data_IF_195346872036
#
_entry.id   IF_195346872036
#
_cell.length_a   1.000
_cell.length_b   1.000
_cell.length_c   1.000
_cell.angle_alpha   90.00
_cell.angle_beta   90.00
_cell.angle_gamma   90.00
#
_symmetry.space_group_name_H-M   'P 1'
#
loop_
_entity.id
_entity.type
_entity.pdbx_description
1 polymer ?
#
# COMPACT_ATOMS: atom_id res chain seq x y z
N UNK A 1 -7.61 10.60 0.51
CA UNK A 1 -8.82 9.75 0.29
C UNK A 1 -8.64 8.18 1.09
N UNK A 2 -9.51 7.68 1.50
CA UNK A 2 -9.17 6.73 2.15
C UNK A 2 -10.80 6.08 1.48
N UNK A 3 -10.84 4.85 1.37
CA UNK A 3 -11.49 3.84 0.36
C UNK A 3 -11.87 2.05 1.38
N UNK A 4 -12.61 1.89 2.25
CA UNK A 4 -12.44 0.14 2.15
C UNK A 4 -13.36 -0.24 1.27
N UNK A 5 -12.67 -1.66 1.15
CA UNK A 5 -14.23 -2.28 0.41
C UNK A 5 -13.67 -3.83 0.88
N UNK A 6 -14.39 -4.98 -0.20
CA UNK A 6 -13.85 -6.04 -0.06
C UNK A 6 -13.98 -6.63 -1.52
N UNK A 7 -12.86 -7.77 -1.63
CA UNK A 7 -13.11 -8.54 -2.80
C UNK A 7 -13.80 -9.39 -3.27
N UNK A 8 -13.32 -9.96 -4.04
CA UNK A 8 -14.14 -11.12 -4.90
C UNK A 8 -13.70 -12.47 -3.56
N UNK A 9 -12.92 -12.83 -3.42
CA UNK A 9 -12.11 -13.53 -2.36
C UNK A 9 -12.18 -13.50 -0.62
N UNK A 10 -13.15 -12.41 -0.60
CA UNK A 10 -13.71 -11.61 0.64
C UNK A 10 -12.82 -11.08 1.77
N UNK A 11 -11.53 -10.58 1.07
CA UNK A 11 -10.41 -10.15 1.80
C UNK A 11 -11.06 -8.59 1.88
N UNK A 12 -11.17 -8.65 3.27
CA UNK A 12 -11.31 -6.92 3.51
C UNK A 12 -9.79 -6.11 2.80
N UNK A 13 -10.28 -4.94 1.86
CA UNK A 13 -9.19 -4.00 1.74
C UNK A 13 -9.31 -2.55 2.22
N UNK A 14 -8.24 -1.91 2.44
CA UNK A 14 -7.88 -0.48 2.79
C UNK A 14 -7.23 -0.11 1.45
N UNK A 15 -7.67 0.90 0.65
CA UNK A 15 -7.26 1.91 0.06
C UNK A 15 -6.80 3.33 0.67
N UNK A 16 -5.09 3.27 0.26
CA UNK A 16 -5.05 4.78 0.62
C UNK A 16 -4.83 5.78 -0.57
N UNK A 17 -5.57 6.60 -1.23
CA UNK A 17 -4.99 7.46 -2.21
C UNK A 17 -4.52 9.18 -1.76
N UNK A 18 -3.48 9.19 -1.18
CA UNK A 18 -2.33 10.26 -0.71
C UNK A 18 -2.65 10.97 -1.95
N UNK A 19 -2.72 12.52 -1.85
CA UNK A 19 -2.26 13.77 -2.52
C UNK A 19 -0.97 13.62 -2.63
N UNK A 20 0.06 13.24 -3.23
CA UNK A 20 1.50 12.48 -3.94
C UNK A 20 1.77 14.22 -4.84
N UNK A 21 2.30 14.93 -4.54
CA UNK A 21 3.95 15.72 -5.65
C UNK A 21 4.31 14.67 -6.42
N UNK A 22 4.78 15.15 -7.75
CA UNK A 22 5.27 14.40 -8.21
C UNK A 22 6.71 13.24 -7.95
N UNK A 23 7.09 11.80 -8.06
CA UNK A 23 7.87 11.71 -7.09
C UNK A 23 9.35 11.99 -7.71
N UNK A 24 9.52 12.24 -8.82
CA UNK A 24 10.73 12.11 -9.75
C UNK A 24 10.88 14.17 -9.44
N UNK A 25 10.62 14.79 -8.63
CA UNK A 25 10.67 16.38 -7.91
C UNK A 25 12.20 16.72 -7.60
N UNK A 26 12.73 17.49 -8.12
CA UNK A 26 14.09 17.76 -7.82
C UNK A 26 13.99 19.06 -6.70
N UNK A 27 12.68 19.74 -6.75
CA UNK A 27 12.45 21.41 -5.95
C UNK A 27 12.25 21.04 -4.29
N UNK A 28 12.63 21.91 -3.45
CA UNK A 28 12.77 21.48 -2.51
C UNK A 28 11.73 21.84 -1.73
N UNK A 29 10.40 22.43 -2.16
CA UNK A 29 9.08 22.67 -2.21
C UNK A 29 8.65 21.43 -1.95
N UNK A 30 8.71 20.63 -2.97
CA UNK A 30 7.80 20.01 -2.99
C UNK A 30 8.31 18.21 -2.86
N UNK A 31 9.65 18.10 -2.08
CA UNK A 31 10.54 17.14 -1.57
C UNK A 31 9.94 17.19 0.26
N UNK A 32 9.61 18.90 0.67
CA UNK A 32 8.70 19.08 1.47
C UNK A 32 7.54 18.67 1.90
N UNK A 33 6.84 18.89 0.58
CA UNK A 33 5.77 18.64 0.53
C UNK A 33 5.16 17.08 0.63
N UNK A 34 6.22 16.10 0.04
CA UNK A 34 5.88 14.76 0.38
C UNK A 34 6.29 14.18 1.74
N UNK A 35 7.36 14.49 2.15
CA UNK A 35 7.54 14.32 3.55
C UNK A 35 6.46 14.61 4.52
N UNK A 36 6.53 15.49 4.23
CA UNK A 36 4.89 16.26 4.96
C UNK A 36 3.87 15.40 4.93
N UNK A 37 3.64 14.67 3.57
CA UNK A 37 2.64 13.64 3.10
C UNK A 37 2.92 12.40 3.95
N UNK A 38 4.39 12.24 3.87
CA UNK A 38 4.31 10.76 4.48
C UNK A 38 3.96 11.06 6.42
N UNK A 39 4.25 12.15 6.89
CA UNK A 39 4.07 12.32 8.49
C UNK A 39 2.60 12.31 8.76
N UNK A 40 1.76 13.07 7.72
CA UNK A 40 -0.15 12.80 7.60
C UNK A 40 -0.12 11.13 7.46
N UNK A 41 0.44 10.72 6.86
CA UNK A 41 -0.03 8.78 6.48
C UNK A 41 0.42 7.87 7.95
N UNK A 42 1.53 8.48 8.42
CA UNK A 42 2.10 7.73 9.77
C UNK A 42 0.87 8.41 10.94
N UNK A 43 0.53 9.54 11.06
CA UNK A 43 -0.71 9.90 12.14
C UNK A 43 -1.49 9.43 11.99
N UNK A 44 -2.34 9.22 10.50
CA UNK A 44 -3.30 9.10 9.82
C UNK A 44 -3.65 7.13 10.75
N UNK A 45 -2.03 6.57 10.52
CA UNK A 45 -1.99 5.49 11.37
C UNK A 45 -2.31 4.97 12.47
N UNK A 46 -1.41 5.77 13.00
CA UNK A 46 -1.32 6.34 14.58
C UNK A 46 -2.98 6.73 15.03
N UNK A 47 -3.73 7.49 14.76
CA UNK A 47 -4.81 8.16 15.31
C UNK A 47 -5.69 7.24 14.85
N UNK A 48 -5.91 6.29 14.15
CA UNK A 48 -6.99 5.17 13.88
C UNK A 48 -7.17 3.93 14.74
N UNK A 49 -5.21 3.61 15.22
CA UNK A 49 -4.80 2.59 15.97
C UNK A 49 -4.79 1.54 15.14
N UNK A 50 -4.78 1.99 13.98
CA UNK A 50 -4.64 1.04 13.18
C UNK A 50 -3.13 0.70 12.99
N UNK A 51 -3.25 -0.74 13.93
CA UNK A 51 -1.92 -1.74 13.69
C UNK A 51 -1.65 -2.06 12.42
N UNK A 52 -0.47 -2.33 11.98
CA UNK A 52 -0.59 -3.03 10.82
C UNK A 52 -0.35 -4.61 11.64
N UNK A 53 -0.66 -5.09 12.49
CA UNK A 53 -0.77 -6.43 13.26
C UNK A 53 -2.11 -6.79 13.31
N UNK A 54 -2.72 -5.61 13.38
CA UNK A 54 -4.25 -5.70 13.88
C UNK A 54 -4.69 -6.49 12.26
N UNK A 55 -6.05 -7.39 12.64
CA UNK A 55 -6.85 -8.15 12.14
C UNK A 55 -8.04 -7.40 11.25
N UNK A 56 -7.90 -6.39 10.93
CA UNK A 56 -9.21 -5.05 10.64
C UNK A 56 -9.18 -5.84 8.89
N UNK A 57 -7.54 -5.57 8.32
CA UNK A 57 -7.77 -5.44 7.04
C UNK A 57 -6.95 -6.43 6.79
N UNK A 58 -7.12 -7.57 5.50
CA UNK A 58 -6.16 -8.39 5.20
C UNK A 58 -4.64 -7.79 3.82
N UNK A 59 -5.42 -7.08 3.51
CA UNK A 59 -4.30 -6.11 2.58
C UNK A 59 -4.44 -4.19 2.48
N UNK A 60 -3.54 -3.50 2.47
CA UNK A 60 -4.01 -1.84 2.04
C UNK A 60 -2.81 -2.20 0.80
N UNK A 61 -3.33 -0.88 0.66
CA UNK A 61 -2.83 -0.12 -1.27
C UNK A 61 -2.61 1.15 -0.65
N UNK A 62 -1.13 1.81 -1.04
CA UNK A 62 -1.03 3.28 -0.97
C UNK A 62 -0.22 3.77 -2.17
N UNK A 63 -0.63 4.45 -3.01
CA UNK A 63 0.13 5.32 -3.82
C UNK A 63 1.02 5.92 -3.87
N UNK A 64 2.08 6.42 -4.41
CA UNK A 64 3.05 6.90 -4.23
C UNK A 64 4.30 6.21 -3.86
N UNK A 65 5.06 6.37 -2.06
CA UNK A 65 5.75 5.75 -1.45
C UNK A 65 5.08 5.41 0.13
N UNK A 66 5.37 4.89 1.17
CA UNK A 66 5.04 4.91 2.23
C UNK A 66 6.35 4.56 3.27
N UNK A 67 5.80 4.90 4.90
CA UNK A 67 6.85 4.84 5.63
C UNK A 67 6.48 3.41 6.41
N UNK A 68 5.33 2.64 5.93
CA UNK A 68 5.00 1.76 6.75
C UNK A 68 5.54 0.69 7.50
N UNK A 69 5.85 0.28 8.58
CA UNK A 69 6.63 -1.25 8.93
C UNK A 69 5.50 -2.23 8.61
N UNK A 70 5.77 -2.76 7.76
CA UNK A 70 5.08 -3.81 6.93
C UNK A 70 5.34 -5.20 7.14
N UNK A 71 4.16 -6.04 7.09
CA UNK A 71 4.30 -7.39 7.71
C UNK A 71 4.34 -8.23 6.80
N UNK A 72 5.36 -9.34 6.63
CA UNK A 72 4.86 -10.09 5.92
C UNK A 72 3.94 -11.15 6.27
N UNK A 73 2.70 -11.23 5.15
CA UNK A 73 1.64 -12.29 5.21
C UNK A 73 2.18 -13.66 4.68
N UNK A 74 1.98 -14.82 5.42
CA UNK A 74 2.02 -15.96 4.98
C UNK A 74 1.48 -16.73 3.51
N UNK A 75 1.90 -16.61 2.49
CA UNK A 75 1.25 -16.99 1.33
C UNK A 75 0.52 -18.00 1.76
N UNK A 76 -0.62 -18.16 0.84
CA UNK A 76 -1.60 -19.14 0.44
C UNK A 76 -1.08 -20.00 -0.63
N UNK A 77 -0.60 -21.18 -0.47
CA UNK A 77 -0.16 -22.15 -1.14
C UNK A 77 1.39 -22.40 -0.89
N UNK A 78 1.95 -23.84 -1.69
CA UNK A 78 3.19 -24.27 -1.51
C UNK A 78 3.92 -23.59 -2.53
N UNK A 79 4.91 -23.13 -1.83
CA UNK A 79 6.26 -22.48 -2.63
C UNK A 79 5.93 -20.95 -3.19
N UNK A 80 4.96 -20.27 -2.67
CA UNK A 80 4.53 -18.99 -2.67
C UNK A 80 5.41 -17.94 -1.95
N UNK A 81 5.59 -16.75 -2.49
CA UNK A 81 7.13 -16.40 -1.82
C UNK A 81 6.01 -15.12 -0.80
N UNK A 82 6.73 -15.07 0.20
CA UNK A 82 5.60 -14.09 1.35
C UNK A 82 5.46 -12.72 0.64
N UNK A 83 4.37 -12.63 0.78
CA UNK A 83 3.21 -11.42 0.53
C UNK A 83 2.87 -10.10 1.74
N UNK A 84 3.24 -9.20 1.40
CA UNK A 84 3.67 -8.20 2.39
C UNK A 84 1.99 -7.54 2.20
N UNK A 85 1.67 -7.37 3.46
CA UNK A 85 0.17 -7.03 3.82
C UNK A 85 -0.02 -5.38 3.12
N UNK A 86 0.79 -4.28 3.62
CA UNK A 86 0.79 -3.29 2.39
C UNK A 86 2.07 -3.28 1.54
N UNK A 87 1.26 -2.56 0.04
CA UNK A 87 1.25 -2.93 -1.30
C UNK A 87 1.32 -1.43 -2.15
N UNK A 88 2.14 -1.21 -2.82
CA UNK A 88 2.08 0.28 -3.50
C UNK A 88 1.36 -0.12 -4.67
N UNK A 89 0.33 0.62 -4.85
CA UNK A 89 -0.91 0.66 -6.02
C UNK A 89 0.01 0.64 -7.57
N UNK A 90 0.61 1.32 -7.79
CA UNK A 90 1.44 1.54 -9.00
C UNK A 90 2.40 0.11 -8.84
N UNK A 91 3.23 -0.65 -8.31
CA UNK A 91 3.81 -1.41 -8.35
C UNK A 91 2.59 -2.60 -8.57
N UNK A 92 1.52 -3.02 -7.55
CA UNK A 92 1.04 -3.69 -7.73
C UNK A 92 0.01 -3.50 -9.01
N UNK A 93 -0.44 -2.74 -9.63
CA UNK A 93 -0.46 -2.60 -11.16
C UNK A 93 -0.18 -3.28 -12.02
N UNK A 94 1.56 -2.38 -11.93
CA UNK A 94 1.88 -2.89 -13.03
C UNK A 94 2.32 -4.36 -12.84
N UNK A 95 2.49 -5.12 -11.86
CA UNK A 95 2.70 -6.67 -11.67
C UNK A 95 1.26 -7.27 -12.34
N UNK A 96 0.18 -6.92 -12.21
CA UNK A 96 -1.47 -7.43 -12.67
C UNK A 96 -1.68 -7.56 -14.02
N UNK A 97 -0.81 -5.75 -14.28
CA UNK A 97 -0.99 -5.51 -16.13
C UNK A 97 0.50 -6.23 -16.64
N UNK A 98 1.33 -6.25 -16.62
CA UNK A 98 2.45 -6.78 -17.29
C UNK A 98 3.12 -8.13 -16.72
N UNK A 99 3.18 -8.32 -15.93
CA UNK A 99 3.70 -9.64 -15.21
C UNK A 99 2.12 -10.92 -14.82
N UNK A 100 2.17 -10.82 -16.20
CA UNK A 100 1.34 -12.01 -16.31
C UNK A 100 2.07 -13.02 -17.19
N UNK A 101 2.93 -13.66 -16.32
CA UNK A 101 3.80 -14.42 -16.58
C UNK A 101 2.69 -15.66 -16.74
N UNK A 102 2.25 -16.51 -18.29
CA UNK A 102 1.15 -17.80 -18.49
C UNK A 102 0.54 -17.21 -19.58
N UNK A 103 0.82 -16.68 -20.84
CA UNK A 103 0.06 -17.02 -21.89
C UNK A 103 1.46 -17.18 -23.18
N UNK A 104 1.84 -17.91 -22.88
CA UNK A 104 2.73 -18.93 -24.02
C UNK A 104 2.13 -20.38 -24.15
#
# INVERSE_FOLDING_TARGET
>A
MVIEGENLAGKKILVIWRKVCDLNLSDDEKIAARAKSNEELDAFFKKQQYNTLDMEFDLIYVNGDNNLMNIPVTPEGEGAQPRYKVRLIEEEFKKLMFDVEGIN
#
